data_IF_975421413778
#
_entry.id   IF_975421413778
#
_cell.length_a   1.000
_cell.length_b   1.000
_cell.length_c   1.000
_cell.angle_alpha   90.00
_cell.angle_beta   90.00
_cell.angle_gamma   90.00
#
_symmetry.space_group_name_H-M   'P 1'
#
loop_
_entity.id
_entity.type
_entity.pdbx_description
1 polymer ?
#
# COMPACT_ATOMS: atom_id res chain seq x y z
N UNK A 1 16.35 3.07 0.47
CA UNK A 1 14.60 2.84 0.52
C UNK A 1 13.85 1.62 1.33
N UNK A 2 13.26 1.48 2.34
CA UNK A 2 12.71 1.14 3.36
C UNK A 2 11.26 0.63 2.60
N UNK A 3 10.45 -0.77 3.10
CA UNK A 3 9.25 -1.11 2.55
C UNK A 3 7.94 -0.20 2.71
N UNK A 4 8.41 0.80 4.37
CA UNK A 4 7.19 1.95 5.14
C UNK A 4 7.39 3.11 4.13
N UNK A 5 8.52 3.72 3.56
CA UNK A 5 8.70 5.01 2.78
C UNK A 5 7.87 4.41 1.53
N UNK A 6 7.94 3.33 0.36
CA UNK A 6 7.05 3.08 0.04
C UNK A 6 5.76 2.93 -0.13
N UNK A 7 5.64 2.88 1.01
CA UNK A 7 4.01 2.70 1.32
C UNK A 7 3.30 4.13 1.70
N UNK A 8 4.17 4.44 2.31
CA UNK A 8 3.88 6.14 2.17
C UNK A 8 4.18 7.01 1.43
N UNK A 9 4.85 6.79 0.27
CA UNK A 9 4.84 7.35 -0.97
C UNK A 9 3.64 6.91 -1.55
N UNK A 10 2.95 5.55 -1.80
CA UNK A 10 1.95 5.04 -2.71
C UNK A 10 0.53 5.94 -1.92
N UNK A 11 0.48 5.86 -0.27
CA UNK A 11 -0.46 6.12 0.20
C UNK A 11 -0.57 7.38 -0.06
N UNK A 12 0.49 8.63 -0.38
CA UNK A 12 0.34 9.77 -0.56
C UNK A 12 -0.08 10.29 -1.81
N UNK A 13 0.21 9.25 -2.72
CA UNK A 13 -0.25 9.19 -3.97
C UNK A 13 -2.05 8.85 -4.47
N UNK A 14 -3.04 9.89 -4.80
CA UNK A 14 -4.47 10.18 -4.55
C UNK A 14 -4.69 9.42 -5.81
N UNK A 15 -4.56 9.13 -6.88
CA UNK A 15 -4.70 8.52 -7.91
C UNK A 15 -4.47 7.24 -7.78
N UNK A 16 -3.53 6.85 -7.10
CA UNK A 16 -3.32 5.21 -6.97
C UNK A 16 -4.27 4.85 -5.92
N UNK A 17 -4.30 5.70 -4.80
CA UNK A 17 -5.44 5.46 -3.82
C UNK A 17 -6.86 4.83 -4.74
N UNK A 18 -7.32 5.96 -5.79
CA UNK A 18 -8.41 5.48 -5.91
C UNK A 18 -8.12 4.63 -6.92
N UNK A 19 -7.49 4.24 -7.68
CA UNK A 19 -7.34 3.36 -8.49
C UNK A 19 -7.34 1.74 -7.68
N UNK A 20 -6.65 1.76 -6.71
CA UNK A 20 -6.17 0.64 -5.66
C UNK A 20 -7.96 0.62 -5.00
N UNK A 21 -8.69 1.53 -4.23
CA UNK A 21 -10.15 1.56 -3.87
C UNK A 21 -11.00 0.46 -5.15
N UNK A 22 -11.33 1.27 -6.45
CA UNK A 22 -11.48 0.73 -7.51
C UNK A 22 -11.76 -0.64 -7.26
N UNK A 23 -10.37 -1.18 -8.08
CA UNK A 23 -10.18 -2.33 -7.98
C UNK A 23 -10.26 -3.41 -7.06
N UNK A 24 -10.02 -3.19 -5.49
CA UNK A 24 -10.11 -3.89 -4.46
C UNK A 24 -11.23 -3.89 -3.69
N UNK A 25 -11.95 -2.59 -3.85
CA UNK A 25 -13.22 -2.52 -2.96
C UNK A 25 -13.11 -2.28 -1.89
N UNK A 26 -12.28 -1.79 -2.00
CA UNK A 26 -11.50 -0.92 -0.48
C UNK A 26 -12.39 0.41 -0.31
N UNK A 27 -11.58 1.12 1.06
CA UNK A 27 -12.58 2.33 1.26
C UNK A 27 -10.72 3.40 1.67
N UNK A 28 -9.56 3.47 1.45
CA UNK A 28 -8.65 4.08 1.52
C UNK A 28 -8.48 5.40 1.48
N UNK A 29 -9.61 5.87 0.65
CA UNK A 29 -9.84 7.36 0.28
C UNK A 29 -11.05 7.68 1.07
N UNK A 30 -10.98 7.18 2.18
CA UNK A 30 -12.04 7.88 3.44
C UNK A 30 -13.54 8.37 2.74
N UNK A 31 -14.39 7.60 1.64
CA UNK A 31 -15.28 8.11 1.02
C UNK A 31 -16.70 7.76 2.01
N UNK A 32 -17.71 8.03 2.04
CA UNK A 32 -19.10 8.07 2.72
C UNK A 32 -19.41 9.23 3.89
N UNK A 33 -20.59 9.13 4.25
CA UNK A 33 -21.05 9.61 6.12
C UNK A 33 -20.13 9.24 6.97
N UNK A 34 -20.25 10.27 7.78
CA UNK A 34 -19.29 10.05 9.22
C UNK A 34 -19.60 8.78 9.75
N UNK A 35 -21.17 8.55 9.32
CA UNK A 35 -21.19 7.15 10.28
C UNK A 35 -21.16 5.93 9.33
N UNK A 36 -20.79 5.86 8.38
CA UNK A 36 -20.12 5.05 7.71
C UNK A 36 -18.80 4.84 7.78
N UNK A 37 -17.84 5.78 8.14
CA UNK A 37 -16.76 5.47 8.72
C UNK A 37 -16.42 4.80 10.15
N UNK A 38 -17.08 5.57 11.06
CA UNK A 38 -17.64 5.38 12.06
C UNK A 38 -17.60 3.86 12.09
N UNK A 39 -18.93 3.08 11.70
CA UNK A 39 -18.46 1.74 11.49
C UNK A 39 -17.35 1.00 10.77
N UNK A 40 -16.86 1.49 10.00
CA UNK A 40 -15.59 0.66 8.78
C UNK A 40 -14.22 0.82 9.95
N UNK A 41 -14.36 1.98 11.00
CA UNK A 41 -12.96 1.99 12.06
C UNK A 41 -13.63 0.89 13.26
N UNK A 42 -15.07 1.00 13.49
CA UNK A 42 -15.31 0.11 14.71
C UNK A 42 -15.62 -1.09 14.45
N UNK A 43 -15.77 -1.87 13.23
CA UNK A 43 -15.59 -3.14 12.59
C UNK A 43 -14.17 -3.56 12.32
N UNK A 44 -12.97 -2.95 12.02
CA UNK A 44 -12.03 -2.93 11.32
C UNK A 44 -11.85 -3.10 10.14
N UNK A 45 -12.53 -2.61 9.29
CA UNK A 45 -12.86 -3.05 8.17
C UNK A 45 -11.23 -1.82 7.30
N UNK A 46 -11.01 -0.86 8.25
CA UNK A 46 -10.27 0.31 7.69
C UNK A 46 -8.91 -0.53 8.24
N UNK A 47 -9.07 -1.39 8.96
CA UNK A 47 -7.15 -1.75 9.08
C UNK A 47 -7.44 -3.09 8.21
N UNK A 48 -8.40 -3.69 7.97
CA UNK A 48 -8.38 -4.90 6.63
C UNK A 48 -8.26 -4.12 5.50
N UNK A 49 -8.47 -2.95 5.13
CA UNK A 49 -7.78 -2.49 4.07
C UNK A 49 -6.62 -1.88 3.83
N UNK A 50 -6.13 -1.51 4.72
CA UNK A 50 -4.67 -1.09 4.99
C UNK A 50 -3.86 -2.22 4.85
N UNK A 51 -4.16 -3.58 5.37
CA UNK A 51 -3.43 -4.98 5.27
C UNK A 51 -3.37 -5.16 3.66
N UNK A 52 -4.65 -5.02 3.29
CA UNK A 52 -4.84 -5.41 1.58
C UNK A 52 -4.09 -4.44 1.02
N UNK A 53 -3.70 -2.85 1.43
CA UNK A 53 -3.10 -2.49 0.63
C UNK A 53 -1.03 -2.61 0.46
N UNK A 54 -1.34 -2.58 1.71
CA UNK A 54 0.82 -2.92 1.96
C UNK A 54 0.73 -4.25 1.13
N UNK A 55 0.31 -5.42 1.18
CA UNK A 55 0.15 -6.23 0.58
C UNK A 55 0.13 -6.18 -1.02
N UNK A 56 -0.55 -5.62 -1.47
CA UNK A 56 -0.58 -5.11 -2.83
C UNK A 56 0.82 -4.48 -3.25
N UNK A 57 1.08 -3.21 -2.42
CA UNK A 57 2.57 -3.07 -2.64
C UNK A 57 3.81 -3.52 -2.30
N UNK A 58 3.47 -4.14 -1.92
CA UNK A 58 4.77 -5.58 -1.96
C UNK A 58 4.72 -6.17 -2.91
N UNK A 59 3.92 -6.61 -3.62
CA UNK A 59 3.50 -7.59 -4.80
C UNK A 59 3.88 -6.53 -6.28
N UNK A 60 3.15 -5.56 -5.97
CA UNK A 60 2.81 -4.95 -6.97
C UNK A 60 4.19 -3.88 -7.40
N UNK A 61 4.69 -3.19 -6.38
CA UNK A 61 6.06 -2.68 -6.79
C UNK A 61 6.77 -3.20 -5.88
N UNK A 62 7.32 -3.19 -4.95
CA UNK A 62 8.23 -4.00 -3.96
C UNK A 62 9.24 -4.38 -4.29
N UNK A 63 8.29 -5.94 -4.34
CA UNK A 63 8.94 -7.34 -4.42
C UNK A 63 9.69 -7.10 -5.78
N UNK A 64 9.11 -6.32 -6.89
CA UNK A 64 9.55 -6.23 -8.59
C UNK A 64 10.53 -5.22 -8.74
N UNK A 65 11.06 -4.34 -7.71
CA UNK A 65 11.80 -3.42 -7.72
C UNK A 65 13.25 -4.01 -7.29
N UNK A 66 13.45 -4.86 -6.37
CA UNK A 66 14.48 -6.26 -6.00
C UNK A 66 14.82 -6.95 -7.77
N UNK A 67 14.26 -7.38 -8.78
CA UNK A 67 14.28 -8.17 -9.03
C UNK A 67 14.62 -7.39 -11.02
N UNK A 68 14.75 -5.91 -10.92
CA UNK A 68 15.38 -5.04 -11.91
C UNK A 68 16.05 -4.43 -11.10
N UNK A 69 17.60 -4.86 -10.52
CA UNK A 69 18.94 -4.39 -10.78
C UNK A 69 19.42 -3.60 -9.59
N UNK A 70 19.55 -4.50 -8.48
CA UNK A 70 20.70 -4.19 -7.64
C UNK A 70 21.39 -5.87 -7.60
N UNK A 71 22.72 -5.39 -7.59
CA UNK A 71 23.69 -6.79 -7.14
C UNK A 71 23.46 -6.83 -5.88
N UNK A 72 23.08 -7.72 -5.58
CA UNK A 72 22.99 -8.35 -4.28
C UNK A 72 24.58 -9.64 -4.10
N UNK A 73 25.44 -9.13 -4.08
CA UNK A 73 26.52 -9.52 -3.67
C UNK A 73 27.52 -9.31 -3.13
N UNK A 74 27.64 -9.25 -1.81
CA UNK A 74 28.75 -9.10 -0.37
C UNK A 74 29.84 -9.19 -1.34
N UNK A 75 30.33 -9.84 -2.24
CA UNK A 75 32.04 -9.73 -2.41
C UNK A 75 32.67 -9.20 -3.03
N UNK A 76 32.38 -8.03 -3.23
CA UNK A 76 33.31 -6.74 -4.10
C UNK A 76 33.00 -5.39 -3.64
N UNK A 77 34.11 -5.63 -2.55
CA UNK A 77 34.73 -4.29 -2.25
C UNK A 77 36.09 -4.25 -2.40
N UNK A 78 36.66 -3.50 -3.32
CA UNK A 78 37.91 -3.10 -2.90
C UNK A 78 38.39 -2.36 -1.50
#
# INVERSE_FOLDING_TARGET
MYFHECVDYCAGNKEFIKQFDRLAGTNLSLKGTPIELMVDKSTGKQDADMRMFCDFVYEAIWSRLGSKGIPTDPKDSP
#
